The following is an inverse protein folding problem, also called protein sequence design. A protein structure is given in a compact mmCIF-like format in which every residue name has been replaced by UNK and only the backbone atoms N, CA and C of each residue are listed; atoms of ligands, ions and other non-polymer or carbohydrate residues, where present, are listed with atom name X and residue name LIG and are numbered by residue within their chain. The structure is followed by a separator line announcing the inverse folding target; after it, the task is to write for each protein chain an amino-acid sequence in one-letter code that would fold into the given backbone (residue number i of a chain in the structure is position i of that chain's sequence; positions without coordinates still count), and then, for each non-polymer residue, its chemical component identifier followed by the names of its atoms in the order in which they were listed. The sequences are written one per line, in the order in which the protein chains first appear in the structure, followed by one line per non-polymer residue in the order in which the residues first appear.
data_IF_826774118982
#
_entry.id   IF_826774118982
#
_cell.length_a   1.000
_cell.length_b   1.000
_cell.length_c   1.000
_cell.angle_alpha   90.00
_cell.angle_beta   90.00
_cell.angle_gamma   90.00
#
_symmetry.space_group_name_H-M   'P 1'
#
loop_
_entity.id
_entity.type
_entity.pdbx_description
1 polymer ?
#
# COMPACT_ATOMS: atom_id res chain seq x y z
N UNK A 1 -4.02 7.99 -63.33
CA UNK A 1 -3.17 8.27 -61.58
C UNK A 1 -4.60 8.21 -60.86
N UNK A 2 -4.55 6.61 -59.55
CA UNK A 2 -5.67 6.62 -59.18
C UNK A 2 -6.44 7.42 -58.10
N UNK A 3 -7.54 7.86 -57.97
CA UNK A 3 -8.38 8.08 -57.10
C UNK A 3 -9.04 6.99 -56.16
N UNK A 4 -8.29 6.54 -55.78
CA UNK A 4 -8.53 4.97 -54.80
C UNK A 4 -7.55 5.04 -53.26
N UNK A 5 -6.84 5.95 -53.38
CA UNK A 5 -5.89 6.78 -51.83
C UNK A 5 -7.18 7.51 -50.71
N UNK A 6 -7.81 8.10 -51.40
CA UNK A 6 -8.74 9.04 -50.51
C UNK A 6 -9.40 8.35 -49.64
N UNK A 7 -10.12 7.40 -49.84
CA UNK A 7 -11.45 6.53 -48.83
C UNK A 7 -10.34 5.36 -48.03
N UNK A 8 -9.41 5.05 -47.89
CA UNK A 8 -9.09 4.55 -47.03
C UNK A 8 -7.90 5.31 -45.51
N UNK A 9 -7.57 6.56 -45.67
CA UNK A 9 -7.21 7.20 -44.60
C UNK A 9 -8.37 7.21 -43.64
N UNK A 10 -9.82 7.94 -44.14
CA UNK A 10 -10.81 8.15 -42.60
C UNK A 10 -11.32 6.29 -42.05
N UNK A 11 -10.79 5.46 -42.96
CA UNK A 11 -10.93 3.75 -42.08
C UNK A 11 -9.79 3.68 -41.28
N UNK A 12 -8.41 3.84 -41.46
CA UNK A 12 -7.51 3.69 -41.08
C UNK A 12 -7.45 4.81 -39.60
N UNK A 13 -8.04 5.72 -39.57
CA UNK A 13 -8.24 6.73 -38.56
C UNK A 13 -9.12 6.70 -37.81
N UNK A 14 -10.19 5.68 -37.85
CA UNK A 14 -11.39 4.82 -37.26
C UNK A 14 -10.95 3.57 -36.37
N UNK A 15 -10.12 3.22 -37.42
CA UNK A 15 -9.51 1.61 -36.22
C UNK A 15 -8.67 1.99 -35.48
N UNK A 16 -7.82 3.14 -35.65
CA UNK A 16 -7.15 3.64 -34.41
C UNK A 16 -7.60 4.28 -33.61
N UNK A 17 -8.66 4.94 -33.55
CA UNK A 17 -9.55 4.86 -32.12
C UNK A 17 -10.65 3.93 -31.50
N UNK A 18 -10.81 2.98 -32.26
CA UNK A 18 -11.59 1.89 -31.70
C UNK A 18 -10.32 0.71 -30.67
N UNK A 19 -9.02 1.01 -30.70
CA UNK A 19 -8.18 0.39 -30.32
C UNK A 19 -7.70 0.63 -29.26
N UNK A 20 -7.79 1.84 -28.65
CA UNK A 20 -7.67 2.99 -27.94
C UNK A 20 -8.46 2.29 -26.60
N UNK A 21 -9.54 1.89 -26.78
CA UNK A 21 -10.41 0.81 -25.85
C UNK A 21 -10.16 -0.42 -25.68
N UNK A 22 -9.61 -0.69 -26.37
CA UNK A 22 -9.18 -2.29 -25.81
C UNK A 22 -8.35 -3.04 -25.26
N UNK A 23 -7.24 -1.31 -25.34
CA UNK A 23 -6.12 -1.65 -24.33
C UNK A 23 -6.25 -1.81 -22.60
N UNK A 24 -7.57 -0.75 -22.72
CA UNK A 24 -7.42 -1.09 -21.24
C UNK A 24 -7.80 -2.11 -20.42
N UNK A 25 -8.57 -2.74 -20.87
CA UNK A 25 -9.36 -4.01 -20.17
C UNK A 25 -8.15 -5.27 -20.50
N UNK A 26 -7.08 -4.99 -21.05
CA UNK A 26 -5.52 -5.96 -21.27
C UNK A 26 -5.07 -5.86 -20.28
N UNK A 27 -4.22 -4.85 -20.07
CA UNK A 27 -3.62 -3.77 -18.97
C UNK A 27 -4.50 -4.38 -17.67
N UNK A 28 -5.55 -4.13 -17.80
CA UNK A 28 -6.17 -4.63 -16.21
C UNK A 28 -6.54 -6.17 -16.15
N UNK A 29 -6.94 -6.80 -17.23
CA UNK A 29 -6.55 -8.15 -17.00
C UNK A 29 -4.95 -8.82 -16.70
N UNK A 30 -3.82 -7.81 -17.17
CA UNK A 30 -2.52 -8.17 -17.04
C UNK A 30 -2.06 -7.65 -15.53
N UNK A 31 -2.78 -6.47 -15.32
CA UNK A 31 -1.90 -6.02 -13.84
C UNK A 31 -2.97 -7.22 -12.43
N UNK A 32 -4.05 -7.68 -12.73
CA UNK A 32 -5.12 -8.79 -11.89
C UNK A 32 -3.64 -9.82 -12.07
N UNK A 33 -3.50 -10.38 -12.99
CA UNK A 33 -3.14 -11.51 -12.59
C UNK A 33 -1.48 -11.44 -12.32
N UNK A 34 -1.21 -10.31 -12.57
CA UNK A 34 0.54 -10.29 -11.79
C UNK A 34 0.13 -9.76 -9.91
N UNK A 35 -0.65 -9.02 -9.62
CA UNK A 35 -1.33 -8.63 -8.21
C UNK A 35 -1.49 -9.98 -7.82
N UNK A 36 -2.27 -11.18 -8.31
CA UNK A 36 -2.67 -12.54 -7.78
C UNK A 36 -1.56 -12.90 -7.64
N UNK A 37 -0.59 -13.21 -8.77
CA UNK A 37 0.45 -14.02 -8.58
C UNK A 37 1.49 -13.25 -7.28
N UNK A 38 1.71 -12.20 -7.40
CA UNK A 38 2.10 -11.46 -6.31
C UNK A 38 2.32 -11.94 -4.94
N UNK A 39 0.68 -11.67 -4.86
CA UNK A 39 -0.52 -12.10 -3.42
C UNK A 39 -0.20 -13.19 -2.58
N UNK A 40 -0.42 -14.42 -4.34
CA UNK A 40 -0.45 -16.04 -3.46
C UNK A 40 1.56 -16.21 -3.06
N UNK A 41 2.85 -15.56 -3.86
CA UNK A 41 3.88 -15.41 -3.71
C UNK A 41 4.22 -15.27 -2.19
N UNK A 42 3.60 -13.81 -2.07
CA UNK A 42 3.87 -13.64 -0.41
C UNK A 42 3.34 -14.00 0.50
N UNK A 43 1.92 -14.36 0.44
CA UNK A 43 1.35 -15.84 1.86
C UNK A 43 2.29 -16.86 1.28
N UNK A 44 2.99 -16.91 0.36
CA UNK A 44 3.97 -18.27 0.68
C UNK A 44 4.98 -17.88 1.39
N UNK A 45 5.25 -16.88 1.50
CA UNK A 45 6.80 -16.22 1.93
C UNK A 45 7.48 -16.21 0.96
N UNK A 46 7.10 -16.43 -0.41
CA UNK A 46 8.47 -15.95 -1.86
C UNK A 46 8.25 -14.82 -2.24
N UNK A 47 8.90 -13.80 -1.17
CA UNK A 47 9.57 -12.37 -1.49
C UNK A 47 9.55 -11.85 -2.70
N UNK A 48 10.43 -12.57 -3.12
CA UNK A 48 11.28 -12.44 -4.00
C UNK A 48 10.62 -12.47 -5.70
N UNK A 49 10.01 -13.69 -5.60
CA UNK A 49 9.08 -14.16 -6.22
C UNK A 49 7.81 -12.75 -6.09
N UNK A 50 7.11 -11.79 -5.32
CA UNK A 50 6.29 -11.38 -4.95
C UNK A 50 7.00 -10.13 -5.39
N UNK A 51 8.30 -9.50 -4.86
CA UNK A 51 8.64 -8.69 -5.47
C UNK A 51 8.42 -8.56 -6.86
N UNK A 52 8.95 -9.49 -7.63
CA UNK A 52 8.79 -9.62 -8.99
C UNK A 52 7.67 -9.51 -9.62
N UNK A 53 6.66 -10.29 -9.18
CA UNK A 53 5.55 -10.06 -9.70
C UNK A 53 4.58 -8.45 -9.30
N UNK A 54 4.75 -8.19 -8.19
CA UNK A 54 4.09 -6.73 -7.83
C UNK A 54 4.75 -5.36 -8.69
N UNK A 55 6.41 -5.69 -9.42
CA UNK A 55 6.47 -4.83 -9.66
C UNK A 55 5.91 -5.08 -11.21
N UNK A 56 6.18 -5.90 -11.79
CA UNK A 56 5.38 -5.77 -13.43
C UNK A 56 4.14 -5.79 -13.14
N UNK A 57 3.22 -5.78 -12.32
CA UNK A 57 2.11 -5.36 -11.52
C UNK A 57 2.11 -3.62 -12.06
N UNK A 58 2.75 -3.20 -11.21
CA UNK A 58 3.32 -1.78 -11.15
C UNK A 58 3.24 -0.52 -12.67
N UNK A 59 4.30 -1.86 -13.49
CA UNK A 59 4.74 -0.81 -14.26
C UNK A 59 3.16 -1.41 -15.84
N UNK A 60 2.90 -2.30 -15.37
CA UNK A 60 1.28 -2.56 -16.23
C UNK A 60 0.07 -1.46 -16.02
N UNK A 61 0.62 -1.10 -14.50
CA UNK A 61 -0.69 -0.32 -14.30
C UNK A 61 -0.40 1.40 -14.87
N UNK A 62 1.09 1.77 -15.29
CA UNK A 62 1.57 2.50 -15.26
C UNK A 62 1.64 2.66 -17.22
N UNK A 63 1.59 1.66 -17.78
CA UNK A 63 1.72 1.46 -18.96
C UNK A 63 0.31 1.06 -19.25
N UNK A 64 -0.79 0.99 -18.76
CA UNK A 64 -1.81 1.06 -19.22
C UNK A 64 -2.80 2.01 -18.81
N UNK A 65 -2.28 3.20 -18.02
CA UNK A 65 -3.36 3.82 -17.29
C UNK A 65 -4.33 3.97 -16.47
N UNK A 66 -4.16 2.73 -15.92
CA UNK A 66 -5.09 2.54 -15.03
C UNK A 66 -5.89 3.19 -13.83
N UNK A 67 -5.10 4.22 -13.67
CA UNK A 67 -5.59 5.51 -12.95
C UNK A 67 -5.29 5.31 -11.67
N UNK A 68 -5.39 6.26 -10.83
CA UNK A 68 -4.65 6.62 -9.36
C UNK A 68 -4.89 5.37 -8.11
N UNK A 69 -6.23 4.84 -8.46
CA UNK A 69 -6.61 4.04 -7.44
C UNK A 69 -5.47 2.88 -7.79
N UNK A 70 -5.35 2.20 -8.86
CA UNK A 70 -4.44 0.99 -9.44
C UNK A 70 -2.91 1.42 -9.20
N UNK A 71 -2.74 2.98 -9.13
CA UNK A 71 -1.31 3.32 -8.61
C UNK A 71 -1.17 3.05 -7.37
N UNK A 72 -1.73 3.22 -6.58
CA UNK A 72 -1.64 3.37 -5.02
C UNK A 72 -2.06 1.81 -4.81
N UNK A 73 -2.86 0.96 -5.07
CA UNK A 73 -2.57 -0.43 -4.87
C UNK A 73 -1.51 -0.95 -5.04
N UNK A 74 -1.09 -1.03 -6.46
CA UNK A 74 0.55 -1.65 -6.93
C UNK A 74 1.74 -1.40 -6.63
N UNK A 75 1.64 0.62 -6.05
CA UNK A 75 2.75 0.93 -5.59
C UNK A 75 2.49 0.42 -4.15
N UNK A 76 1.82 0.30 -2.84
CA UNK A 76 1.38 -0.52 -1.91
C UNK A 76 1.73 -1.74 -1.96
N UNK A 77 1.50 -2.55 -2.80
CA UNK A 77 1.70 -4.08 -2.95
C UNK A 77 3.39 -4.15 -2.69
N UNK A 78 3.79 -3.51 -3.55
CA UNK A 78 5.26 -3.54 -3.77
C UNK A 78 6.24 -2.78 -2.81
N UNK A 79 5.39 -1.84 -2.38
CA UNK A 79 6.35 -1.50 -0.97
C UNK A 79 6.30 -2.14 0.51
N UNK A 80 5.12 -3.10 0.23
CA UNK A 80 5.15 -3.62 1.60
C UNK A 80 5.97 -5.12 1.49
N UNK A 81 6.19 -5.32 0.12
CA UNK A 81 7.10 -6.78 -0.23
C UNK A 81 9.20 -6.14 -0.20
N UNK A 82 9.03 -4.62 -0.46
CA UNK A 82 9.76 -3.99 -0.24
C UNK A 82 10.48 -3.84 1.16
N UNK A 83 9.41 -3.68 1.96
CA UNK A 83 9.75 -3.39 3.85
C UNK A 83 10.37 -5.17 4.31
N UNK A 84 9.27 -6.37 3.75
CA UNK A 84 9.93 -7.33 4.45
C UNK A 84 11.16 -7.69 3.86
N UNK A 85 11.66 -7.56 2.62
CA UNK A 85 12.75 -7.85 2.36
C UNK A 85 14.01 -6.92 2.91
N UNK A 86 13.65 -6.08 3.67
CA UNK A 86 14.65 -4.87 4.28
C UNK A 86 15.08 -3.84 3.58
N UNK A 87 14.36 -3.37 2.17
CA UNK A 87 14.56 -2.52 1.26
C UNK A 87 13.75 -0.95 1.57
N UNK A 88 14.40 -1.04 2.81
CA UNK A 88 13.63 0.21 3.66
C UNK A 88 13.33 1.79 2.62
N UNK A 89 14.48 1.73 2.25
CA UNK A 89 14.40 3.41 1.25
C UNK A 89 13.77 3.01 0.13
N UNK A 90 13.54 1.97 -0.37
CA UNK A 90 12.46 1.85 -2.05
C UNK A 90 11.29 1.64 -1.00
N UNK A 91 11.13 1.48 -0.21
CA UNK A 91 9.53 1.07 0.30
C UNK A 91 8.80 2.35 1.09
N UNK A 92 9.56 3.15 1.51
CA UNK A 92 9.63 4.55 1.54
C UNK A 92 9.39 5.32 0.86
N UNK A 93 9.84 5.22 -0.42
CA UNK A 93 9.20 5.91 -1.75
C UNK A 93 8.18 5.79 -2.19
N UNK A 94 8.04 4.05 -1.69
CA UNK A 94 7.10 3.44 -2.53
C UNK A 94 5.32 3.89 -1.99
N UNK A 95 5.43 3.76 -0.74
CA UNK A 95 4.44 4.17 -0.05
C UNK A 95 4.03 5.29 0.13
N UNK A 96 5.07 6.64 0.42
CA UNK A 96 4.58 8.39 -0.29
C UNK A 96 4.16 8.37 -1.27
N UNK A 97 4.46 7.64 -2.78
CA UNK A 97 4.27 7.92 -4.09
C UNK A 97 2.41 7.20 -3.94
N UNK A 98 2.17 6.02 -3.09
CA UNK A 98 0.98 5.63 -3.10
C UNK A 98 0.32 6.21 -2.32
N UNK A 99 0.64 7.29 -0.93
CA UNK A 99 -0.23 8.08 -0.68
C UNK A 99 -0.66 9.18 -1.49
N UNK A 100 0.22 9.99 -2.52
CA UNK A 100 -0.41 10.88 -3.25
C UNK A 100 -0.89 10.27 -4.57
N UNK A 101 -1.37 9.10 -4.84
CA UNK A 101 -2.38 8.81 -5.54
C UNK A 101 -3.55 8.09 -5.43
N UNK A 102 -3.52 8.21 -3.60
CA UNK A 102 -5.05 7.82 -2.81
C UNK A 102 -5.13 9.11 -2.75
N UNK A 103 -4.71 9.91 -2.48
CA UNK A 103 -5.17 11.29 -2.17
C UNK A 103 -5.98 11.84 -3.83
N UNK A 104 -5.52 11.73 -4.93
CA UNK A 104 -6.10 11.69 -6.14
C UNK A 104 -7.30 11.00 -6.62
N UNK A 105 -7.41 9.72 -6.14
CA UNK A 105 -8.09 8.82 -6.46
C UNK A 105 -10.04 9.14 -5.93
N UNK A 106 -9.72 10.70 -4.76
CA UNK A 106 -11.35 10.51 -4.16
C UNK A 106 -12.10 9.81 -3.91
N UNK A 107 -11.35 9.04 -3.74
CA UNK A 107 -12.44 7.91 -3.26
C UNK A 107 -12.34 7.70 -1.67
N UNK A 108 -13.21 8.36 -1.05
CA UNK A 108 -13.66 8.25 0.65
C UNK A 108 -13.63 6.66 1.18
N UNK A 109 -12.60 5.41 0.30
CA UNK A 109 -12.57 4.92 0.96
C UNK A 109 -10.99 4.89 1.88
N UNK A 110 -11.63 4.86 3.35
CA UNK A 110 -11.06 5.12 4.51
C UNK A 110 -10.46 4.10 4.84
N UNK A 111 -10.88 3.02 4.31
CA UNK A 111 -10.17 1.59 4.64
C UNK A 111 -8.81 1.46 3.96
N UNK A 112 -8.66 2.16 2.84
CA UNK A 112 -7.29 1.64 2.25
C UNK A 112 -6.16 2.84 2.66
N UNK A 113 -6.65 4.41 2.92
CA UNK A 113 -5.68 5.27 3.54
C UNK A 113 -5.18 4.95 4.70
N UNK A 114 -5.96 3.91 5.69
CA UNK A 114 -5.78 3.41 6.50
C UNK A 114 -4.56 2.61 7.19
N UNK A 115 -4.56 1.55 5.74
CA UNK A 115 -3.74 0.33 5.24
C UNK A 115 -2.34 1.27 4.94
N UNK A 116 -2.03 2.14 3.87
CA UNK A 116 -1.09 3.26 3.78
C UNK A 116 -0.60 4.10 5.19
N UNK A 117 -1.38 4.13 5.83
CA UNK A 117 -0.60 4.85 7.15
C UNK A 117 -0.14 4.22 7.90
N UNK A 118 -0.70 2.81 8.41
CA UNK A 118 -0.27 1.93 8.88
C UNK A 118 1.09 0.87 8.34
N UNK A 119 1.08 1.05 7.08
CA UNK A 119 2.61 0.79 6.49
C UNK A 119 3.50 1.45 7.01
N UNK A 120 3.04 2.97 6.38
CA UNK A 120 4.35 3.98 7.13
C UNK A 120 4.66 4.07 8.36
N UNK A 121 3.61 3.40 9.72
CA UNK A 121 4.30 3.49 10.94
C UNK A 121 4.85 1.95 10.99
N UNK A 122 4.71 0.83 10.36
CA UNK A 122 5.55 -0.31 10.29
C UNK A 122 6.94 -0.13 9.83
N UNK A 123 6.97 0.59 8.56
CA UNK A 123 8.00 0.67 8.28
C UNK A 123 9.23 1.50 8.75
N UNK A 124 8.46 2.62 9.69
CA UNK A 124 9.16 3.83 10.76
C UNK A 124 9.72 2.74 11.74
N UNK A 125 8.34 1.92 12.28
CA UNK A 125 9.03 1.09 13.40
C UNK A 125 9.81 0.32 12.72
N UNK A 126 10.03 -0.16 12.05
CA UNK A 126 11.64 -1.29 11.71
C UNK A 126 12.83 -0.80 11.43
N UNK A 127 12.54 0.89 10.98
CA UNK A 127 14.31 1.37 11.10
C UNK A 127 14.28 2.29 12.20
N UNK A 128 13.18 2.36 13.23
CA UNK A 128 13.66 3.20 14.98
C UNK A 128 13.46 4.64 14.34
N UNK A 129 12.80 5.07 13.70
CA UNK A 129 12.33 6.34 13.01
C UNK A 129 11.37 6.74 13.62
N UNK A 130 10.97 6.85 14.99
CA UNK A 130 9.77 7.26 15.35
C UNK A 130 9.26 9.04 14.99
N UNK A 131 10.25 9.70 14.80
CA UNK A 131 9.82 11.18 14.69
C UNK A 131 9.11 10.74 13.27
N UNK A 132 9.44 10.23 12.27
CA UNK A 132 9.00 10.43 10.92
C UNK A 132 7.42 8.94 10.66
N UNK A 133 7.61 8.49 11.52
CA UNK A 133 6.38 7.69 11.69
C UNK A 133 5.30 8.53 12.15
N UNK A 134 5.88 9.10 13.46
CA UNK A 134 4.38 9.87 14.32
C UNK A 134 3.07 10.61 13.65
N UNK A 135 3.49 11.06 12.58
CA UNK A 135 2.16 11.95 11.93
C UNK A 135 1.37 10.76 10.89
N UNK A 136 1.71 9.61 10.37
CA UNK A 136 1.00 8.50 10.23
C UNK A 136 0.15 7.44 11.99
N UNK A 137 1.30 7.28 12.50
CA UNK A 137 0.79 6.97 13.79
C UNK A 137 -0.54 7.49 14.55
N UNK A 138 -0.32 8.81 14.20
CA UNK A 138 -1.82 9.70 15.05
C UNK A 138 -2.59 9.23 13.99
N UNK A 139 -2.73 8.89 12.72
CA UNK A 139 -4.23 8.52 12.17
C UNK A 139 -4.28 6.92 12.36
N UNK A 140 -3.89 6.35 12.74
CA UNK A 140 -4.65 5.12 13.46
C UNK A 140 -5.17 4.72 14.50
N UNK A 141 -4.77 6.06 15.92
CA UNK A 141 -5.80 5.84 16.95
C UNK A 141 -7.24 5.85 16.70
N UNK A 142 -8.20 6.45 15.81
CA UNK A 142 -9.64 6.42 15.90
C UNK A 142 -9.94 5.39 15.18
N UNK A 143 -9.81 4.11 15.17
CA UNK A 143 -10.42 2.69 13.91
C UNK A 143 -10.67 1.81 15.05
N UNK A 144 -11.86 2.29 15.28
CA UNK A 144 -12.14 0.81 16.58
C UNK A 144 -13.00 -0.70 16.30
N UNK A 145 -12.55 -0.42 14.90
CA UNK A 145 -12.59 -1.73 14.16
C UNK A 145 -11.03 -2.23 13.80
N UNK A 146 -10.09 -2.71 14.05
CA UNK A 146 -8.92 -2.94 14.18
C UNK A 146 -8.77 -4.61 13.92
N UNK A 147 -9.93 -5.24 13.46
CA UNK A 147 -9.94 -6.32 13.26
C UNK A 147 -10.29 -6.33 11.65
N UNK A 148 -10.60 -5.10 11.17
CA UNK A 148 -10.58 -4.46 9.86
C UNK A 148 -9.13 -3.88 9.67
N UNK A 149 -8.76 -3.48 10.70
CA UNK A 149 -7.92 -2.82 9.96
C UNK A 149 -6.90 -3.10 10.81
N UNK A 150 -5.47 -4.07 10.23
CA UNK A 150 -4.56 -4.38 10.42
C UNK A 150 -4.18 -5.52 11.98
N UNK A 151 -5.56 -6.31 11.30
CA UNK A 151 -5.65 -7.68 12.67
C UNK A 151 -4.35 -8.50 12.96
N UNK A 152 -3.03 -8.59 12.11
CA UNK A 152 -1.96 -9.02 12.19
C UNK A 152 -1.27 -7.79 12.76
N UNK A 153 -1.25 -6.61 13.10
CA UNK A 153 -0.44 -5.83 13.83
C UNK A 153 0.07 -5.97 15.01
N UNK A 154 1.06 -6.34 15.71
CA UNK A 154 1.15 -6.24 16.78
C UNK A 154 1.17 -4.38 17.44
N UNK A 155 0.07 -3.72 17.90
CA UNK A 155 -0.08 -2.87 18.10
C UNK A 155 0.60 -1.86 19.24
N UNK A 156 0.32 -2.64 20.39
CA UNK A 156 0.76 -3.04 21.62
C UNK A 156 2.73 -2.27 21.50
N UNK A 157 3.09 -3.51 21.00
CA UNK A 157 4.35 -3.64 20.37
C UNK A 157 4.93 -2.37 20.20
N UNK A 158 3.99 -1.97 18.76
CA UNK A 158 4.39 -0.90 18.30
C UNK A 158 4.70 0.72 19.09
N UNK A 159 3.13 0.85 19.35
CA UNK A 159 3.25 2.21 20.26
C UNK A 159 3.93 1.76 21.08
N UNK A 160 4.61 0.84 21.90
CA UNK A 160 5.79 0.57 23.53
C UNK A 160 6.95 1.22 22.46
N UNK A 161 7.72 0.80 21.38
CA UNK A 161 8.57 1.51 20.92
C UNK A 161 8.31 2.65 20.62
N UNK A 162 7.28 3.12 20.21
CA UNK A 162 7.27 4.50 19.53
C UNK A 162 7.02 5.54 20.82
N UNK A 163 6.43 5.19 21.99
CA UNK A 163 6.17 6.25 22.87
C UNK A 163 7.82 5.89 23.79
N UNK A 164 8.76 5.29 23.73
CA UNK A 164 9.84 5.24 24.02
C UNK A 164 10.94 6.21 23.47
N UNK A 165 10.85 5.90 21.79
CA UNK A 165 11.95 6.38 20.84
C UNK A 165 11.31 7.59 20.60
N UNK A 166 10.62 8.66 20.23
CA UNK A 166 9.86 9.38 20.77
C UNK A 166 9.95 10.28 22.24
N UNK A 167 10.09 9.96 23.41
CA UNK A 167 10.68 9.95 24.75
C UNK A 167 11.88 10.37 25.08
N UNK A 168 12.75 9.56 23.81
CA UNK A 168 13.90 9.77 24.10
C UNK A 168 14.27 11.06 23.05
N UNK A 169 13.67 11.71 22.07
CA UNK A 169 14.27 12.91 21.32
C UNK A 169 13.70 13.72 22.11
N UNK A 170 12.76 13.88 23.05
CA UNK A 170 12.44 14.90 23.54
C UNK A 170 10.92 15.44 23.57
N UNK A 171 10.30 14.42 22.28
CA UNK A 171 8.76 14.54 21.68
C UNK A 171 8.11 14.25 22.90
N UNK A 172 7.72 15.25 24.18
CA UNK A 172 7.12 14.41 25.50
C UNK A 172 5.79 14.28 25.06
N UNK A 173 5.09 15.21 24.63
CA UNK A 173 3.32 15.24 24.54
C UNK A 173 2.97 14.04 23.26
N UNK A 174 3.83 14.03 22.41
CA UNK A 174 3.43 12.73 21.57
C UNK A 174 3.50 11.58 22.29
N UNK A 175 4.64 11.74 22.71
CA UNK A 175 5.00 10.35 23.59
C UNK A 175 3.67 9.80 24.40
N UNK A 176 3.28 10.97 25.45
CA UNK A 176 2.40 10.94 26.76
C UNK A 176 0.49 10.20 25.55
N UNK A 177 0.63 10.98 24.07
CA UNK A 177 -0.12 10.77 23.48
C UNK A 177 -0.77 9.15 22.95
N UNK A 178 0.59 8.19 22.60
CA UNK A 178 1.16 7.33 22.35
C UNK A 178 0.79 5.83 23.53
N UNK A 179 1.22 6.84 25.08
CA UNK A 179 0.58 5.83 26.60
C UNK A 179 -0.51 5.85 26.39
N UNK A 180 -1.27 7.08 26.32
CA UNK A 180 -2.83 6.82 26.54
C UNK A 180 -3.40 5.97 25.26
N UNK A 181 -3.07 6.22 24.57
CA UNK A 181 -3.51 4.67 23.23
C UNK A 181 -3.29 3.52 23.48
N UNK A 182 -2.11 3.10 23.97
CA UNK A 182 -1.50 1.65 24.72
C UNK A 182 -2.62 1.38 25.60
N UNK A 183 -2.62 2.37 26.76
CA UNK A 183 -3.55 1.71 27.96
C UNK A 183 -5.20 1.85 27.39
N UNK A 184 -6.07 2.56 26.50
CA UNK A 184 -7.45 2.27 25.95
C UNK A 184 -7.15 0.94 24.78
N UNK A 185 -5.89 0.87 24.42
CA UNK A 185 -6.18 -0.25 23.92
C UNK A 185 -6.32 -1.91 24.79
N UNK A 186 -5.31 -1.91 25.74
CA UNK A 186 -5.21 -3.09 26.66
C UNK A 186 -6.33 -3.35 27.40
N UNK A 187 -7.51 -2.00 27.26
CA UNK A 187 -8.53 -2.23 27.82
C UNK A 187 -9.56 -2.81 26.88
N UNK A 188 -9.34 -2.77 25.91
CA UNK A 188 -10.44 -3.03 24.37
C UNK A 188 -10.16 -4.03 23.53
N UNK A 189 -8.90 -4.35 23.35
CA UNK A 189 -8.76 -5.44 22.57
C UNK A 189 -8.57 -6.42 23.33
N UNK A 190 -8.92 -7.93 23.29
CA UNK A 190 -9.05 -9.08 23.32
C UNK A 190 -7.30 -9.50 23.31
N UNK A 191 -7.04 -9.86 24.48
CA UNK A 191 -5.48 -10.93 23.98
C UNK A 191 -5.59 -12.04 23.21
N UNK A 192 -4.52 -11.45 22.05
CA UNK A 192 -5.03 -12.73 20.95
C UNK A 192 -3.61 -13.38 21.24
N UNK A 193 -3.69 -14.60 21.15
CA UNK A 193 -2.92 -15.79 21.13
C UNK A 193 -2.44 -15.58 19.89
N UNK A 194 -0.73 -15.64 20.23
CA UNK A 194 0.20 -15.45 19.30
C UNK A 194 0.96 -16.63 18.12
N UNK A 195 -0.40 -17.09 17.78
CA UNK A 195 0.08 -18.53 16.46
C UNK A 195 0.10 -18.28 15.30
N UNK A 196 0.02 -16.65 14.74
CA UNK A 196 0.17 -16.58 13.56
C UNK A 196 0.61 -15.34 12.90
N UNK A 197 1.68 -15.03 13.16
CA UNK A 197 2.00 -13.78 13.38
C UNK A 197 3.20 -12.94 12.33
N UNK A 198 3.07 -13.11 11.02
CA UNK A 198 4.33 -12.23 10.21
C UNK A 198 4.73 -11.06 10.22
N UNK A 199 4.31 -10.44 10.75
CA UNK A 199 4.12 -9.06 10.97
C UNK A 199 3.86 -8.00 9.89
N UNK A 200 3.57 -8.95 9.01
CA UNK A 200 3.04 -8.36 7.44
C UNK A 200 1.71 -7.60 7.60
N UNK A 201 1.61 -6.23 6.89
CA UNK A 201 0.50 -5.81 6.61
C UNK A 201 -0.38 -6.30 5.50
N UNK A 202 -1.92 -6.70 5.43
CA UNK A 202 -2.68 -7.15 3.91
C UNK A 202 -2.50 -6.13 3.24
N UNK A 203 -2.36 -7.35 1.92
CA UNK A 203 -2.15 -6.77 0.55
C UNK A 203 -3.37 -5.88 0.24
N UNK A 204 -3.17 -5.56 -0.51
CA UNK A 204 -4.51 -4.68 -1.06
C UNK A 204 -4.82 -5.24 -3.14
N UNK A 205 -6.16 -5.39 -3.24
CA UNK A 205 -6.17 -6.06 -4.14
C UNK A 205 -6.59 -4.96 -5.55
#
# INVERSE_FOLDING_TARGET
MGKESMKRAPLILVVLFAISGCVNPLNQATYGRYTDQGNRAFAAGDFLLAEAAFARAAYNVDWGNLGDAAKASSLYNLGETKRILRKYAEAESLFLQAVVFDERARKDDAYERHMLNTALVLLYFDTHDAAKGWPYLQKTFDKADTRKYGANVRWIEVYTQYEAELSKLGMNAEASLVRDEIEKRKKTEPIQSTTDNSGASPLRV
#
